data_IF_376940252862
#
_entry.id   IF_376940252862
#
_cell.length_a   1.000
_cell.length_b   1.000
_cell.length_c   1.000
_cell.angle_alpha   90.00
_cell.angle_beta   90.00
_cell.angle_gamma   90.00
#
_symmetry.space_group_name_H-M   'P 1'
#
loop_
_entity.id
_entity.type
_entity.pdbx_description
1 polymer ?
#
# COMPACT_ATOMS: atom_id res chain seq x y z
N UNK A 1 7.68 34.26 -4.54
CA UNK A 1 6.52 33.11 -3.31
C UNK A 1 7.44 31.82 -3.76
N UNK A 2 7.83 31.65 -2.38
CA UNK A 2 8.45 30.36 -2.11
C UNK A 2 7.41 28.65 -2.76
N UNK A 3 7.92 27.64 -4.01
CA UNK A 3 7.05 27.21 -4.58
C UNK A 3 7.12 25.67 -3.16
N UNK A 4 5.78 26.01 -2.91
CA UNK A 4 5.05 24.77 -1.68
C UNK A 4 5.15 23.32 -2.63
N UNK A 5 6.25 22.99 -1.71
CA UNK A 5 6.28 21.57 -1.98
C UNK A 5 5.48 20.60 -2.37
N UNK A 6 4.93 19.48 -2.86
CA UNK A 6 3.65 19.00 -3.49
C UNK A 6 4.21 17.47 -2.19
N UNK A 7 2.45 17.73 -1.58
CA UNK A 7 2.57 16.75 -0.70
C UNK A 7 2.61 15.19 -0.84
N UNK A 8 3.47 14.49 -0.76
CA UNK A 8 3.67 12.96 -1.30
C UNK A 8 2.14 12.40 -0.16
N UNK A 9 1.94 11.13 -0.89
CA UNK A 9 1.68 10.16 -0.07
C UNK A 9 2.26 9.04 0.61
N UNK A 10 2.40 9.17 1.49
CA UNK A 10 3.68 7.88 2.68
C UNK A 10 2.55 7.01 3.05
N UNK A 11 2.67 5.40 2.72
CA UNK A 11 2.02 4.63 2.89
C UNK A 11 2.55 3.40 3.12
N UNK A 12 1.73 2.27 3.99
CA UNK A 12 2.11 1.59 4.61
C UNK A 12 1.29 0.19 3.98
N UNK A 13 1.40 -0.89 3.58
CA UNK A 13 0.68 -2.20 3.45
C UNK A 13 1.13 -3.28 4.70
N UNK A 14 -0.01 -2.83 5.54
CA UNK A 14 0.14 -3.59 6.94
C UNK A 14 -0.50 -5.08 6.66
N UNK A 15 0.56 -5.97 6.38
CA UNK A 15 0.23 -7.82 6.47
C UNK A 15 1.20 -8.67 6.93
N UNK A 16 1.36 -9.37 7.54
CA UNK A 16 1.92 -10.47 8.00
C UNK A 16 3.27 -10.71 6.98
N UNK A 17 4.27 -11.54 7.36
CA UNK A 17 5.74 -11.88 6.12
C UNK A 17 5.15 -13.11 5.59
N UNK A 18 4.05 -14.10 6.03
CA UNK A 18 3.14 -14.92 5.53
C UNK A 18 1.89 -14.56 4.39
N UNK A 19 1.56 -13.53 4.52
CA UNK A 19 0.13 -13.04 3.69
C UNK A 19 0.94 -12.47 2.58
N UNK A 20 2.07 -12.32 2.10
CA UNK A 20 2.69 -11.70 1.16
C UNK A 20 2.22 -12.66 -0.07
N UNK A 21 2.05 -12.25 -1.58
CA UNK A 21 2.03 -12.60 -2.51
C UNK A 21 3.04 -13.62 -3.50
N UNK A 22 4.47 -13.65 -2.24
CA UNK A 22 5.19 -14.62 -2.76
C UNK A 22 5.15 -15.97 -2.20
N UNK A 23 4.47 -15.79 -1.21
CA UNK A 23 3.80 -16.85 -0.08
C UNK A 23 2.12 -17.69 -0.65
N UNK A 24 1.77 -17.13 -1.56
CA UNK A 24 0.33 -17.64 -1.02
C UNK A 24 0.46 -18.98 -2.09
N UNK A 25 1.07 -19.49 -3.14
CA UNK A 25 1.30 -20.89 -3.13
C UNK A 25 1.85 -21.77 -2.02
N UNK A 26 2.31 -21.28 -1.36
CA UNK A 26 3.38 -22.19 -0.16
C UNK A 26 3.01 -22.48 1.26
N UNK A 27 2.12 -21.02 1.78
CA UNK A 27 1.23 -21.40 2.69
C UNK A 27 -0.01 -21.22 3.01
N UNK A 28 -0.82 -22.10 3.30
CA UNK A 28 -2.14 -21.77 3.28
C UNK A 28 -2.81 -20.61 4.38
N UNK A 29 -3.74 -20.94 4.13
CA UNK A 29 -4.22 -19.55 4.65
C UNK A 29 -4.68 -19.79 5.80
N UNK A 30 -5.11 -21.78 6.14
CA UNK A 30 -5.44 -22.14 7.36
C UNK A 30 -4.09 -22.22 8.61
N UNK A 31 -3.04 -22.22 7.50
CA UNK A 31 -1.69 -22.52 9.09
C UNK A 31 -1.72 -21.03 9.62
N UNK A 32 -2.22 -20.01 8.69
CA UNK A 32 -1.71 -18.24 9.32
C UNK A 32 -1.47 -18.13 10.82
N UNK A 33 -2.39 -18.79 11.45
CA UNK A 33 -2.90 -18.75 13.03
C UNK A 33 -1.93 -19.50 13.97
N UNK A 34 -1.49 -20.32 13.32
CA UNK A 34 0.01 -21.03 13.91
C UNK A 34 1.64 -20.87 13.31
N UNK A 35 1.62 -19.36 12.53
CA UNK A 35 3.12 -18.90 12.52
C UNK A 35 3.10 -17.82 13.21
N UNK A 36 4.69 -17.30 13.12
CA UNK A 36 4.93 -16.40 13.81
C UNK A 36 4.49 -15.07 13.87
N UNK A 37 3.65 -14.56 14.33
CA UNK A 37 3.34 -12.91 13.88
C UNK A 37 4.38 -12.07 14.54
N UNK A 38 4.34 -11.28 13.02
CA UNK A 38 5.84 -9.91 13.51
C UNK A 38 5.22 -8.55 13.18
N UNK A 39 3.81 -8.82 12.77
CA UNK A 39 3.14 -7.40 12.19
C UNK A 39 3.16 -5.98 13.25
N UNK A 40 2.73 -6.78 14.86
CA UNK A 40 3.02 -5.45 15.59
C UNK A 40 4.52 -4.95 15.90
N UNK A 41 5.35 -5.86 15.71
CA UNK A 41 6.76 -5.11 16.29
C UNK A 41 7.44 -4.60 15.22
N UNK A 42 7.06 -5.39 13.64
CA UNK A 42 7.41 -4.77 12.17
C UNK A 42 7.00 -3.12 12.27
N UNK A 43 5.56 -2.97 12.39
CA UNK A 43 4.33 -1.71 12.43
C UNK A 43 4.88 -0.95 13.47
N UNK A 44 5.19 -1.36 14.62
CA UNK A 44 5.94 -0.02 16.11
C UNK A 44 7.07 0.17 15.28
N UNK A 45 8.38 -0.43 14.99
CA UNK A 45 9.30 0.06 14.24
C UNK A 45 9.04 1.11 13.09
N UNK A 46 7.86 0.85 12.34
CA UNK A 46 7.73 1.87 11.31
C UNK A 46 7.50 3.38 12.18
N UNK A 47 6.57 3.15 12.94
CA UNK A 47 5.64 4.04 13.50
C UNK A 47 6.80 4.60 14.41
N UNK A 48 7.48 4.24 14.96
CA UNK A 48 8.86 4.77 15.42
C UNK A 48 9.69 5.79 14.89
N UNK A 49 10.29 5.09 13.40
CA UNK A 49 10.83 6.04 11.93
C UNK A 49 10.10 6.97 11.72
N UNK A 50 8.72 7.00 11.93
CA UNK A 50 7.92 8.13 10.91
C UNK A 50 7.50 9.29 12.28
N UNK A 51 7.74 9.01 13.63
CA UNK A 51 7.72 9.60 14.81
C UNK A 51 9.33 10.29 14.86
N UNK A 52 10.42 9.86 14.37
CA UNK A 52 11.65 10.60 14.41
C UNK A 52 11.56 11.36 13.08
N UNK A 53 10.68 11.35 12.35
CA UNK A 53 10.78 12.20 11.18
C UNK A 53 9.71 12.86 10.64
N UNK A 54 8.62 13.14 12.16
CA UNK A 54 7.53 13.59 11.82
C UNK A 54 7.00 13.45 10.69
N UNK A 55 6.70 12.30 10.39
CA UNK A 55 6.11 11.66 9.00
C UNK A 55 4.51 11.32 9.65
N UNK A 56 3.78 12.15 8.88
CA UNK A 56 2.16 11.23 8.73
C UNK A 56 2.26 10.50 7.34
N UNK A 57 1.48 9.32 7.56
CA UNK A 57 1.22 8.18 6.59
C UNK A 57 -0.40 7.09 6.83
N UNK A 58 -0.43 6.89 5.34
CA UNK A 58 -1.27 5.70 5.43
C UNK A 58 -1.27 4.47 5.97
N UNK A 59 -2.17 3.58 6.65
CA UNK A 59 -1.71 2.18 6.57
C UNK A 59 -2.89 1.24 6.29
N UNK A 60 -2.99 0.49 4.83
CA UNK A 60 -3.59 0.10 4.41
C UNK A 60 -3.76 -1.24 5.18
N UNK A 61 -4.64 -1.87 6.17
CA UNK A 61 -4.44 -2.79 6.54
C UNK A 61 -5.14 -3.60 6.33
N UNK A 62 -5.09 -5.00 6.17
CA UNK A 62 -5.89 -6.24 6.13
C UNK A 62 -7.14 -6.73 7.19
N UNK A 63 -8.27 -6.51 7.21
CA UNK A 63 -8.81 -7.45 8.36
C UNK A 63 -8.35 -8.31 8.91
N UNK A 64 -7.98 -9.61 8.46
CA UNK A 64 -7.27 -10.21 9.26
C UNK A 64 -6.77 -9.67 10.42
N UNK A 65 -5.48 -8.50 9.88
CA UNK A 65 -4.50 -8.40 11.12
C UNK A 65 -5.41 -7.17 11.90
N UNK A 66 -5.80 -6.28 11.45
CA UNK A 66 -7.17 -5.66 12.23
C UNK A 66 -7.75 -6.40 13.74
N UNK A 67 -8.64 -7.27 13.21
CA UNK A 67 -9.28 -8.24 13.79
C UNK A 67 -8.59 -9.10 15.24
N UNK A 68 -6.89 -8.68 14.98
CA UNK A 68 -6.06 -9.43 15.77
C UNK A 68 -4.79 -8.03 16.43
N UNK A 69 -4.83 -7.25 16.20
CA UNK A 69 -3.85 -6.15 16.38
C UNK A 69 -4.78 -4.82 17.18
N UNK A 70 -5.66 -5.37 17.84
CA UNK A 70 -6.65 -3.70 18.02
C UNK A 70 -5.95 -2.69 18.81
N UNK A 71 -5.06 -3.21 19.70
CA UNK A 71 -3.85 -2.55 20.47
C UNK A 71 -3.01 -1.70 19.15
N UNK A 72 -2.18 -2.26 18.48
CA UNK A 72 -1.65 -1.55 17.23
C UNK A 72 -2.72 -0.77 16.33
N UNK A 73 -4.23 -1.16 16.18
CA UNK A 73 -4.65 -0.51 15.16
C UNK A 73 -5.29 1.31 16.13
N UNK A 74 -5.79 1.17 17.33
CA UNK A 74 -5.69 2.33 17.99
C UNK A 74 -4.36 3.10 18.10
N UNK A 75 -3.04 2.59 18.12
CA UNK A 75 -1.79 3.36 18.03
C UNK A 75 -1.40 4.03 16.90
N UNK A 76 -1.94 3.37 15.48
CA UNK A 76 -1.73 3.83 14.54
C UNK A 76 -2.63 5.59 14.70
N UNK A 77 -3.85 5.50 14.84
CA UNK A 77 -4.81 6.14 14.72
C UNK A 77 -4.59 7.09 15.91
N UNK A 78 -4.38 6.60 16.82
CA UNK A 78 -3.55 8.02 18.17
C UNK A 78 -2.87 8.65 18.18
N UNK A 79 -1.31 7.92 17.08
CA UNK A 79 -0.41 8.60 16.66
C UNK A 79 -0.57 9.81 15.15
N UNK A 80 -2.21 9.87 14.81
CA UNK A 80 -2.67 10.90 14.22
C UNK A 80 -2.31 9.88 12.32
N UNK A 81 -1.85 8.75 12.35
CA UNK A 81 -2.00 8.35 11.01
C UNK A 81 -3.12 8.00 10.67
N UNK A 82 -3.63 7.51 9.10
CA UNK A 82 -4.56 7.13 8.94
C UNK A 82 -5.24 5.48 8.22
N UNK A 83 -5.75 5.25 8.73
CA UNK A 83 -5.99 3.43 8.83
C UNK A 83 -7.11 3.29 6.99
N UNK A 84 -6.39 2.36 6.70
CA UNK A 84 -7.10 2.14 5.09
C UNK A 84 -7.53 0.76 4.92
N UNK A 85 -8.68 0.53 4.06
CA UNK A 85 -8.49 -0.85 3.70
C UNK A 85 -7.69 -1.29 3.10
N UNK A 86 -7.20 -2.56 3.36
CA UNK A 86 -6.53 -3.64 2.44
C UNK A 86 -6.91 -4.90 1.93
N UNK A 87 -8.41 -4.92 2.27
CA UNK A 87 -9.60 -6.15 2.21
C UNK A 87 -9.45 -6.94 3.15
N UNK A 88 -10.00 -7.83 3.34
CA UNK A 88 -9.47 -9.50 4.66
C UNK A 88 -8.07 -9.80 4.91
N UNK A 89 -7.50 -10.74 3.71
CA UNK A 89 -6.87 -11.73 3.99
C UNK A 89 -6.12 -11.60 2.53
N UNK A 90 -5.84 -10.52 1.77
CA UNK A 90 -4.84 -10.75 0.67
C UNK A 90 -5.05 -10.72 -0.42
N UNK A 91 -6.35 -11.87 -0.58
CA UNK A 91 -6.99 -11.76 -1.78
C UNK A 91 -7.17 -10.72 -3.20
N UNK A 92 -6.39 -11.54 -3.90
CA UNK A 92 -6.64 -10.34 -5.35
C UNK A 92 -7.86 -10.25 -6.36
N UNK A 93 -8.35 -8.80 -6.06
CA UNK A 93 -9.26 -8.54 -6.20
C UNK A 93 -9.77 -9.37 -8.17
N UNK A 94 -8.93 -9.07 -9.09
CA UNK A 94 -9.49 -10.42 -10.04
C UNK A 94 -9.90 -11.43 -10.15
N UNK A 95 -9.58 -12.09 -8.82
CA UNK A 95 -9.79 -13.77 -8.65
C UNK A 95 -11.16 -13.67 -8.12
N UNK A 96 -11.81 -12.27 -7.63
CA UNK A 96 -13.26 -12.21 -7.19
C UNK A 96 -14.29 -11.68 -8.19
N UNK A 97 -15.48 -12.26 -7.99
CA UNK A 97 -16.91 -11.21 -8.73
C UNK A 97 -16.99 -9.66 -7.49
N UNK A 98 -18.00 -9.70 -8.34
CA UNK A 98 -18.16 -8.31 -7.43
C UNK A 98 -19.05 -8.71 -5.87
N UNK A 99 -19.35 -9.78 -5.94
CA UNK A 99 -20.39 -9.96 -4.99
C UNK A 99 -19.44 -10.14 -4.14
N UNK A 100 -18.58 -11.08 -3.79
CA UNK A 100 -17.41 -12.05 -3.22
C UNK A 100 -16.56 -10.12 -3.00
N UNK A 101 -16.12 -9.54 -3.82
CA UNK A 101 -15.54 -8.25 -3.42
C UNK A 101 -16.11 -7.53 -2.45
N UNK A 102 -17.14 -7.68 -2.37
CA UNK A 102 -18.15 -6.76 -1.91
C UNK A 102 -17.93 -6.98 -0.26
N UNK A 103 -18.40 -8.47 0.00
CA UNK A 103 -18.55 -8.86 0.86
C UNK A 103 -16.98 -8.89 1.80
N UNK A 104 -15.77 -9.08 0.79
CA UNK A 104 -14.50 -8.56 1.36
C UNK A 104 -14.29 -7.85 2.13
N UNK A 105 -15.05 -6.36 1.36
CA UNK A 105 -15.01 -5.04 1.64
C UNK A 105 -15.39 -4.89 3.22
N UNK A 106 -16.91 -5.53 3.26
CA UNK A 106 -17.88 -5.09 4.38
C UNK A 106 -16.75 -5.61 5.46
N UNK A 107 -16.41 -7.13 5.61
CA UNK A 107 -15.72 -8.00 6.85
C UNK A 107 -14.39 -7.33 7.06
N UNK A 108 -13.35 -6.45 6.04
CA UNK A 108 -12.74 -5.99 6.74
C UNK A 108 -12.72 -4.85 6.91
N UNK A 109 -13.93 -3.81 6.41
CA UNK A 109 -14.03 -2.56 6.77
C UNK A 109 -14.61 -2.58 8.47
N UNK A 110 -15.33 -3.18 8.36
CA UNK A 110 -16.16 -3.61 9.95
C UNK A 110 -14.98 -4.14 10.93
N UNK A 111 -14.32 -4.90 10.90
CA UNK A 111 -13.07 -5.62 11.45
C UNK A 111 -12.20 -3.90 11.48
N UNK A 112 -11.62 -3.58 10.69
CA UNK A 112 -10.67 -2.19 10.63
C UNK A 112 -11.72 -0.78 11.78
N UNK A 113 -12.58 -0.73 11.50
CA UNK A 113 -13.96 0.39 12.11
C UNK A 113 -13.68 -0.07 13.78
N UNK A 114 -14.16 -1.28 14.03
CA UNK A 114 -13.97 -1.88 15.02
C UNK A 114 -12.70 -1.55 15.46
N UNK A 115 -11.51 -2.18 15.36
CA UNK A 115 -10.21 -2.06 16.10
C UNK A 115 -9.86 -0.83 16.11
N UNK A 116 -10.12 0.63 15.39
CA UNK A 116 -9.94 1.56 15.11
C UNK A 116 -10.71 2.61 15.96
N UNK A 117 -11.76 2.94 15.73
CA UNK A 117 -12.96 3.69 16.27
C UNK A 117 -13.01 5.05 14.98
N UNK A 118 -12.40 4.37 14.06
CA UNK A 118 -12.37 5.55 12.90
C UNK A 118 -12.84 5.22 11.53
N UNK A 119 -13.63 5.69 11.24
CA UNK A 119 -14.27 5.64 9.61
C UNK A 119 -12.84 5.12 8.56
N UNK A 120 -13.77 3.97 7.96
CA UNK A 120 -12.26 3.43 6.67
C UNK A 120 -12.99 4.23 5.36
N UNK A 121 -12.12 5.21 4.72
CA UNK A 121 -12.33 5.49 3.57
C UNK A 121 -11.88 5.36 2.63
N UNK A 122 -10.60 4.81 2.82
CA UNK A 122 -9.51 4.78 1.48
C UNK A 122 -9.71 3.28 1.31
N UNK A 123 -9.03 2.50 -0.02
CA UNK A 123 -8.89 1.25 -0.26
C UNK A 123 -7.62 1.01 -1.25
N UNK A 124 -7.18 0.37 -0.85
CA UNK A 124 -5.98 -0.28 -1.80
C UNK A 124 -6.53 -1.98 -2.33
N UNK A 125 -6.07 -2.27 -3.59
CA UNK A 125 -6.76 -3.55 -3.51
C UNK A 125 -4.87 -4.45 -3.62
N UNK A 126 -4.82 -5.82 -2.38
CA UNK A 126 -3.76 -6.66 -2.38
C UNK A 126 -2.98 -6.54 -3.82
N UNK A 127 -1.58 -6.68 -4.11
CA UNK A 127 -0.88 -6.47 -5.13
C UNK A 127 -1.58 -5.37 -6.24
N UNK A 128 -2.07 -4.79 -6.08
CA UNK A 128 -2.58 -3.78 -6.84
C UNK A 128 -3.67 -4.12 -8.14
N UNK A 129 -4.51 -5.22 -7.54
CA UNK A 129 -4.59 -6.06 -8.13
C UNK A 129 -6.39 -5.62 -9.04
N UNK A 130 -6.87 -4.27 -8.90
CA UNK A 130 -7.69 -3.35 -9.84
C UNK A 130 -7.09 -3.61 -10.93
N UNK A 131 -7.82 -3.96 -12.09
CA UNK A 131 -7.01 -3.53 -13.92
C UNK A 131 -8.34 -4.11 -14.58
N UNK A 132 -8.02 -3.94 -15.84
CA UNK A 132 -9.23 -4.57 -17.00
C UNK A 132 -10.28 -5.39 -16.92
N UNK A 133 -9.28 -6.55 -16.06
CA UNK A 133 -10.53 -7.53 -15.61
C UNK A 133 -11.74 -7.40 -14.47
N UNK A 134 -11.18 -6.57 -13.83
CA UNK A 134 -12.28 -5.87 -13.03
C UNK A 134 -12.66 -4.68 -12.88
N UNK A 135 -13.34 -4.45 -14.08
CA UNK A 135 -14.59 -3.33 -14.62
C UNK A 135 -15.44 -2.76 -13.90
N UNK A 136 -15.64 -3.74 -12.83
CA UNK A 136 -16.79 -3.26 -12.30
C UNK A 136 -16.44 -3.38 -10.51
N UNK A 137 -15.01 -3.27 -10.05
CA UNK A 137 -14.06 -2.82 -8.88
C UNK A 137 -14.31 -1.68 -8.26
N UNK A 138 -14.33 -0.59 -9.11
CA UNK A 138 -14.48 1.32 -8.95
C UNK A 138 -16.11 0.95 -8.45
N UNK A 139 -16.69 0.62 -9.12
CA UNK A 139 -18.55 0.71 -9.32
C UNK A 139 -18.62 0.39 -7.57
N UNK A 140 -17.85 -0.96 -7.30
CA UNK A 140 -18.65 -1.73 -6.34
C UNK A 140 -17.78 -1.08 -4.76
N UNK A 141 -16.38 -0.42 -4.86
CA UNK A 141 -16.12 0.69 -4.24
C UNK A 141 -16.67 1.92 -3.71
N UNK A 142 -17.57 2.51 -4.60
CA UNK A 142 -17.94 3.39 -4.29
C UNK A 142 -19.51 3.08 -3.75
N UNK A 143 -20.29 2.61 -4.51
CA UNK A 143 -21.36 1.77 -3.50
C UNK A 143 -21.22 1.10 -2.11
N UNK A 144 -20.21 0.72 -1.76
CA UNK A 144 -19.54 0.65 -0.32
C UNK A 144 -19.14 1.83 0.38
N UNK A 145 -19.29 3.02 -0.19
CA UNK A 145 -18.98 4.45 0.43
C UNK A 145 -17.34 4.64 0.76
N UNK A 146 -16.89 4.09 -0.22
CA UNK A 146 -15.19 4.23 -0.15
C UNK A 146 -15.11 5.75 -0.72
N UNK A 147 -14.03 6.34 -0.53
CA UNK A 147 -13.76 7.97 -0.97
C UNK A 147 -12.51 7.80 -1.94
N UNK A 148 -11.77 7.01 -1.55
CA UNK A 148 -10.67 6.70 -3.02
C UNK A 148 -10.07 5.30 -2.91
N UNK A 149 -9.32 5.13 -3.80
CA UNK A 149 -9.02 4.06 -4.20
C UNK A 149 -7.27 4.54 -4.67
N UNK A 150 -5.70 3.24 -4.16
CA UNK A 150 -4.90 3.44 -4.75
C UNK A 150 -4.48 2.03 -5.08
N UNK A 151 -5.08 1.74 -6.14
CA UNK A 151 -5.46 0.22 -6.64
C UNK A 151 -4.78 -0.72 -7.62
N UNK A 152 -4.33 0.81 -8.65
CA UNK A 152 -3.77 0.45 -10.02
C UNK A 152 -2.67 1.05 -10.20
N UNK A 153 -2.01 0.28 -10.88
CA UNK A 153 -0.26 -0.07 -10.85
C UNK A 153 -0.42 0.78 -12.42
N UNK A 154 0.40 1.73 -12.95
CA UNK A 154 0.36 2.25 -14.10
C UNK A 154 1.64 1.32 -15.16
N UNK A 155 1.76 0.48 -14.88
CA UNK A 155 3.13 -0.48 -15.47
C UNK A 155 2.80 -1.83 -15.95
N UNK A 156 3.69 -2.55 -17.01
CA UNK A 156 2.82 -3.72 -17.13
C UNK A 156 4.17 -4.35 -16.54
N UNK A 157 3.61 -5.53 -15.69
CA UNK A 157 4.12 -6.50 -14.86
C UNK A 157 3.73 -8.03 -15.00
N UNK A 158 4.59 -8.87 -14.02
CA UNK A 158 3.77 -10.15 -14.01
C UNK A 158 3.03 -10.39 -13.44
N UNK A 159 2.69 -10.03 -12.36
CA UNK A 159 1.57 -10.69 -11.39
C UNK A 159 0.18 -9.41 -11.28
N UNK A 160 0.67 -8.11 -11.67
CA UNK A 160 -0.14 -7.13 -11.35
C UNK A 160 -0.08 -5.98 -12.97
N UNK A 161 -0.91 -4.74 -12.72
CA UNK A 161 -0.70 -3.87 -13.51
C UNK A 161 -1.61 -3.19 -14.43
N UNK A 162 -1.85 -2.38 -15.03
CA UNK A 162 -2.17 -1.67 -16.29
C UNK A 162 -2.08 -0.60 -17.05
N UNK A 163 -0.61 -0.97 -17.83
CA UNK A 163 -0.07 -0.44 -18.50
C UNK A 163 -0.79 0.94 -18.76
N UNK A 164 -2.00 1.19 -19.51
CA UNK A 164 -2.79 1.93 -20.59
C UNK A 164 -3.32 2.78 -19.28
N UNK A 165 -3.60 2.38 -17.98
CA UNK A 165 -3.82 3.13 -16.95
C UNK A 165 -3.76 5.02 -17.07
N UNK A 166 -3.92 5.94 -15.94
CA UNK A 166 -3.86 6.55 -15.90
C UNK A 166 -2.43 6.79 -14.84
N UNK A 167 -1.36 7.45 -15.41
CA UNK A 167 -0.09 7.51 -14.42
C UNK A 167 -0.92 8.56 -13.38
N UNK A 168 -1.65 9.36 -12.99
CA UNK A 168 -2.08 10.19 -11.81
C UNK A 168 -3.30 9.99 -11.96
N UNK A 169 -3.63 10.75 -11.12
CA UNK A 169 -5.01 10.69 -10.11
C UNK A 169 -6.35 10.52 -11.14
N UNK A 170 -7.17 9.93 -10.63
CA UNK A 170 -8.31 10.67 -12.24
C UNK A 170 -9.92 10.10 -11.34
N UNK A 171 -11.11 10.25 -11.65
CA UNK A 171 -12.10 9.80 -11.48
C UNK A 171 -12.53 8.83 -12.41
N UNK A 172 -12.71 6.99 -12.00
CA UNK A 172 -13.13 6.13 -12.56
C UNK A 172 -14.34 5.93 -12.85
N UNK A 173 -15.16 6.83 -11.92
CA UNK A 173 -16.78 6.95 -12.76
C UNK A 173 -17.35 8.44 -12.97
N UNK A 174 -18.36 8.89 -13.50
CA UNK A 174 -18.90 9.67 -14.55
C UNK A 174 -19.80 10.16 -13.22
N UNK A 175 -20.14 9.43 -12.18
CA UNK A 175 -21.57 10.19 -11.67
C UNK A 175 -20.94 9.69 -9.99
N UNK A 176 -19.99 9.48 -9.52
CA UNK A 176 -19.29 9.52 -8.44
C UNK A 176 -18.04 10.12 -7.92
N UNK A 177 -18.04 10.70 -6.79
CA UNK A 177 -16.83 11.19 -6.10
C UNK A 177 -15.54 10.73 -5.97
N UNK A 178 -15.35 8.90 -6.13
CA UNK A 178 -14.46 8.21 -6.04
C UNK A 178 -13.50 8.31 -6.49
N UNK A 179 -11.89 8.50 -6.18
CA UNK A 179 -10.75 8.72 -7.07
C UNK A 179 -9.95 7.85 -6.98
N UNK A 180 -9.44 7.69 -8.24
CA UNK A 180 -8.21 6.51 -8.35
C UNK A 180 -7.10 7.66 -7.86
N UNK A 181 -5.78 6.72 -7.07
CA UNK A 181 -4.68 7.58 -6.33
C UNK A 181 -3.82 6.22 -7.06
N UNK A 182 -3.12 5.98 -8.34
CA UNK A 182 -2.21 4.74 -8.51
C UNK A 182 -0.91 4.87 -7.87
N UNK A 183 -0.31 3.74 -7.58
CA UNK A 183 0.73 3.99 -6.88
C UNK A 183 2.14 4.41 -8.29
N UNK A 184 2.81 5.28 -7.71
CA UNK A 184 3.80 5.68 -8.50
C UNK A 184 4.74 5.72 -9.03
N UNK A 185 4.71 5.60 -10.39
CA UNK A 185 6.24 4.87 -11.33
C UNK A 185 6.51 6.17 -12.07
N UNK A 186 7.85 5.72 -12.15
CA UNK A 186 8.72 6.51 -12.93
C UNK A 186 8.54 6.04 -14.00
N UNK A 187 9.45 7.28 -15.17
CA UNK A 187 9.14 7.14 -16.59
C UNK A 187 11.35 7.44 -17.14
N UNK A 188 11.07 6.88 -17.77
CA UNK A 188 12.66 6.87 -18.54
C UNK A 188 12.51 6.72 -20.16
N UNK A 189 13.07 6.90 -21.44
CA UNK A 189 12.78 6.44 -22.40
C UNK A 189 12.10 5.69 -22.90
N UNK A 190 10.79 6.38 -22.33
CA UNK A 190 9.15 5.58 -22.86
C UNK A 190 9.01 4.72 -22.44
N UNK A 191 9.65 4.20 -21.45
CA UNK A 191 9.79 3.06 -20.27
C UNK A 191 8.80 3.33 -19.54
N UNK A 192 7.63 2.87 -18.29
CA UNK A 192 7.75 2.92 -17.37
C UNK A 192 7.93 1.65 -16.32
N UNK A 193 8.67 2.43 -14.86
CA UNK A 193 9.14 1.32 -14.09
C UNK A 193 8.18 1.72 -12.74
N UNK A 194 8.17 0.51 -11.78
CA UNK A 194 7.67 0.57 -10.96
C UNK A 194 8.42 0.89 -9.72
N UNK A 195 7.80 1.66 -8.27
CA UNK A 195 8.51 2.29 -7.46
C UNK A 195 7.54 1.84 -6.32
N UNK A 196 8.68 2.04 -5.04
CA UNK A 196 8.07 1.55 -3.62
C UNK A 196 8.33 -0.02 -3.62
N UNK A 197 7.43 -0.91 -2.22
CA UNK A 197 7.94 -2.10 -1.59
C UNK A 197 9.20 -2.48 -2.44
N UNK A 198 8.99 -4.09 -2.68
CA UNK A 198 10.05 -4.63 -2.81
C UNK A 198 11.43 -3.86 -4.12
N UNK A 199 10.98 -2.94 -5.23
CA UNK A 199 11.09 -2.37 -5.73
C UNK A 199 12.45 -1.11 -5.19
N UNK A 200 11.44 -0.56 -4.32
CA UNK A 200 12.89 0.10 -3.29
C UNK A 200 13.56 -0.01 -2.68
N UNK A 201 13.43 -1.32 -2.30
CA UNK A 201 14.59 -2.44 -1.16
C UNK A 201 15.28 -2.81 -2.13
N UNK A 202 15.35 -3.46 -3.37
CA UNK A 202 15.85 -4.03 -4.43
C UNK A 202 17.02 -3.02 -4.84
N UNK A 203 16.87 -1.97 -5.63
CA UNK A 203 17.17 -1.08 -6.27
C UNK A 203 18.01 0.75 -5.37
N UNK A 204 18.80 1.36 -6.06
CA UNK A 204 19.21 2.43 -5.12
C UNK A 204 18.26 3.52 -4.83
N UNK A 205 18.06 3.58 -3.59
CA UNK A 205 17.25 4.65 -3.26
C UNK A 205 16.44 5.75 -4.54
N UNK A 206 17.63 6.46 -4.84
CA UNK A 206 17.67 7.30 -6.07
C UNK A 206 16.73 6.95 -7.12
N UNK A 207 16.61 5.72 -7.41
CA UNK A 207 15.73 5.43 -8.63
C UNK A 207 14.25 5.89 -8.27
N UNK A 208 13.70 5.93 -6.86
CA UNK A 208 12.66 6.68 -6.27
C UNK A 208 12.69 7.74 -6.04
N UNK A 209 13.78 8.50 -5.75
CA UNK A 209 14.00 9.93 -5.62
C UNK A 209 14.11 10.90 -6.66
N UNK A 210 14.33 9.86 -7.49
CA UNK A 210 14.26 10.25 -9.53
C UNK A 210 12.79 10.03 -9.63
N UNK A 211 12.26 8.92 -9.80
CA UNK A 211 10.63 9.35 -9.87
C UNK A 211 9.53 10.06 -9.06
N UNK A 212 9.80 10.19 -7.86
CA UNK A 212 9.30 11.40 -7.30
C UNK A 212 9.46 12.55 -7.43
N UNK A 213 10.81 12.91 -7.84
CA UNK A 213 10.98 14.02 -8.48
C UNK A 213 10.05 14.58 -9.90
N UNK A 214 10.49 13.73 -10.79
CA UNK A 214 9.58 13.68 -12.21
C UNK A 214 7.73 14.03 -11.93
N UNK A 215 7.52 13.07 -11.07
CA UNK A 215 5.86 13.43 -10.65
C UNK A 215 5.82 14.81 -9.96
N UNK A 216 6.21 14.91 -9.67
CA UNK A 216 6.36 16.31 -8.18
C UNK A 216 6.34 17.91 -9.17
N UNK A 217 7.67 17.40 -10.42
CA UNK A 217 7.85 18.68 -11.38
C UNK A 217 6.75 18.90 -12.24
N UNK A 218 5.46 17.78 -12.35
CA UNK A 218 4.61 17.90 -13.13
C UNK A 218 3.45 18.18 -11.96
N UNK A 219 3.59 18.78 -11.28
CA UNK A 219 2.68 19.49 -9.83
C UNK A 219 2.06 18.21 -9.30
N UNK A 220 2.54 16.40 -9.87
CA UNK A 220 1.62 15.99 -9.13
C UNK A 220 2.18 15.49 -7.66
N UNK A 221 1.10 14.89 -6.68
CA UNK A 221 1.50 13.93 -5.90
C UNK A 221 2.34 12.39 -6.47
N UNK A 222 3.59 12.16 -5.45
CA UNK A 222 3.70 10.51 -5.82
C UNK A 222 2.72 9.12 -4.41
N UNK A 223 2.36 8.66 -4.63
CA UNK A 223 2.21 7.45 -4.02
C UNK A 223 3.42 6.34 -3.84
N UNK A 224 3.62 6.45 -2.50
CA UNK A 224 4.72 5.49 -2.01
C UNK A 224 4.87 4.60 -1.18
N UNK A 225 4.78 3.03 -1.15
CA UNK A 225 4.62 2.10 -0.30
C UNK A 225 5.27 1.17 -0.06
N UNK A 226 5.34 0.48 1.22
CA UNK A 226 6.26 -0.53 1.50
C UNK A 226 5.38 -1.56 2.68
N UNK A 227 6.18 -2.98 3.23
CA UNK A 227 4.94 -3.58 4.12
C UNK A 227 6.46 -3.50 5.30
N UNK A 228 5.30 -3.58 6.47
CA UNK A 228 6.24 -3.77 7.61
C UNK A 228 7.41 -4.54 8.05
N UNK A 229 7.40 -5.90 7.01
CA UNK A 229 8.07 -7.04 7.04
C UNK A 229 9.69 -6.77 6.29
N UNK A 230 9.29 -5.67 5.71
CA UNK A 230 10.33 -5.39 4.91
C UNK A 230 11.61 -4.73 5.92
N UNK A 231 11.34 -4.25 7.06
CA UNK A 231 12.13 -3.30 7.58
C UNK A 231 12.42 -4.49 9.33
N UNK A 232 12.39 -5.89 8.72
CA UNK A 232 12.71 -6.87 9.83
C UNK A 232 13.77 -7.95 8.68
N UNK A 233 15.08 -7.52 9.10
CA UNK A 233 15.88 -8.63 8.61
C UNK A 233 15.77 -9.99 9.54
N UNK A 234 14.99 -9.88 10.39
CA UNK A 234 15.14 -11.07 11.10
C UNK A 234 13.46 -11.77 11.06
N UNK A 235 13.04 -11.74 10.27
CA UNK A 235 11.83 -12.59 9.97
C UNK A 235 12.08 -13.76 9.65
N UNK A 236 10.97 -14.33 9.93
CA UNK A 236 10.81 -16.35 9.47
C UNK A 236 11.64 -16.45 8.38
N UNK A 237 12.10 -18.02 7.98
CA UNK A 237 12.12 -17.98 6.22
C UNK A 237 11.70 -19.44 5.64
N UNK A 238 11.15 -19.51 4.94
CA UNK A 238 10.20 -20.08 4.57
C UNK A 238 11.21 -21.49 3.54
N UNK A 239 11.48 -22.47 4.33
CA UNK A 239 12.25 -23.32 3.43
C UNK A 239 11.52 -23.75 2.06
N UNK A 240 10.07 -24.11 2.08
CA UNK A 240 10.11 -24.77 0.86
C UNK A 240 9.18 -23.86 -0.26
N UNK A 241 9.83 -22.41 -0.40
CA UNK A 241 9.46 -21.56 -1.20
C UNK A 241 10.30 -21.34 -2.08
N UNK A 242 9.62 -21.12 -3.59
CA UNK A 242 10.28 -21.14 -5.01
C UNK A 242 11.88 -20.03 -4.64
N UNK A 243 12.59 -20.31 -4.93
CA UNK A 243 14.08 -19.19 -5.52
C UNK A 243 13.52 -18.07 -5.42
N UNK A 244 12.89 -18.26 -6.24
CA UNK A 244 12.57 -16.19 -7.14
C UNK A 244 11.76 -15.86 -5.96
N UNK A 245 10.89 -16.09 -4.99
CA UNK A 245 10.00 -15.37 -4.01
C UNK A 245 11.16 -15.15 -3.03
N UNK A 246 12.25 -16.42 -2.92
CA UNK A 246 13.13 -15.55 -1.64
C UNK A 246 14.02 -14.46 -2.17
N UNK A 247 14.60 -14.58 -3.16
CA UNK A 247 15.19 -13.42 -3.38
C UNK A 247 14.60 -12.46 -3.73
N UNK A 248 13.38 -11.99 -3.96
CA UNK A 248 12.34 -11.15 -4.21
C UNK A 248 11.92 -10.71 -2.17
N UNK A 249 11.85 -12.00 -1.83
CA UNK A 249 11.42 -11.27 -0.35
C UNK A 249 12.66 -11.35 0.67
N UNK A 250 13.90 -11.78 0.98
CA UNK A 250 14.87 -11.69 1.76
C UNK A 250 15.81 -10.36 1.99
N UNK A 251 16.12 -10.50 0.40
CA UNK A 251 17.35 -9.48 -0.37
C UNK A 251 16.71 -8.20 0.25
N UNK A 252 18.21 -7.82 0.44
CA UNK A 252 18.71 -5.85 1.02
C UNK A 252 17.47 -5.73 1.98
N UNK A 253 17.12 -6.58 3.41
CA UNK A 253 16.06 -6.49 4.19
C UNK A 253 16.50 -5.04 5.23
N UNK A 254 17.96 -5.28 5.93
CA UNK A 254 18.83 -4.58 6.14
C UNK A 254 18.95 -3.40 6.20
N UNK A 255 18.96 -3.00 4.32
CA UNK A 255 18.67 -1.46 3.79
C UNK A 255 17.50 -0.30 3.98
N UNK A 256 16.79 -1.64 4.50
CA UNK A 256 15.20 -0.98 4.07
C UNK A 256 15.19 0.70 5.08
N UNK A 257 14.99 0.54 6.51
CA UNK A 257 15.45 1.49 7.41
C UNK A 257 15.93 2.82 6.82
N UNK A 258 17.22 2.28 6.90
CA UNK A 258 17.94 3.74 6.59
C UNK A 258 18.22 4.42 4.93
N UNK A 259 17.49 3.63 4.06
CA UNK A 259 16.93 4.31 2.72
C UNK A 259 15.51 5.07 3.19
N UNK A 260 14.72 3.99 3.67
CA UNK A 260 13.40 5.20 4.00
C UNK A 260 13.95 6.39 4.86
N UNK A 261 14.26 6.52 6.30
CA UNK A 261 15.43 7.71 6.19
C UNK A 261 15.08 8.75 5.65
N UNK A 262 16.36 8.37 4.14
CA UNK A 262 17.04 9.42 3.62
C UNK A 262 15.76 9.74 2.76
N UNK A 263 15.03 8.47 2.52
CA UNK A 263 13.69 9.17 1.70
C UNK A 263 12.99 10.17 2.49
N UNK A 264 12.24 9.68 3.69
CA UNK A 264 11.49 10.96 4.32
C UNK A 264 12.00 12.50 4.57
N UNK A 265 13.28 12.39 4.60
CA UNK A 265 14.17 13.43 4.63
C UNK A 265 14.12 14.03 3.39
N UNK A 266 13.91 13.76 2.44
CA UNK A 266 14.18 14.40 0.63
C UNK A 266 12.65 15.00 0.79
N UNK A 267 11.81 14.95 0.54
CA UNK A 267 10.27 14.68 0.00
C UNK A 267 9.21 15.37 1.45
N UNK A 268 8.32 16.33 0.86
CA UNK A 268 6.98 16.19 1.69
C UNK A 268 6.57 15.16 1.85
N UNK A 269 5.82 14.82 3.48
CA UNK A 269 4.90 13.73 2.89
C UNK A 269 3.66 13.72 3.90
N UNK A 270 2.74 13.01 3.55
CA UNK A 270 1.25 13.10 4.65
C UNK A 270 0.69 11.91 4.17
N UNK A 271 -0.59 11.33 4.87
CA UNK A 271 -2.18 10.92 4.19
C UNK A 271 -2.33 10.71 3.53
N UNK A 272 -2.47 9.33 2.47
CA UNK A 272 -3.31 9.60 1.06
C UNK A 272 -4.41 10.58 1.42
N UNK A 273 -5.34 10.42 2.65
CA UNK A 273 -6.37 10.90 2.53
C UNK A 273 -6.34 12.26 1.96
N UNK A 274 -5.50 13.14 3.11
CA UNK A 274 -4.77 14.57 3.00
C UNK A 274 -4.70 15.18 1.46
N UNK A 275 -4.04 13.64 0.89
CA UNK A 275 -3.55 14.09 -0.43
C UNK A 275 -4.50 14.16 -1.40
N UNK A 276 -5.69 13.13 -1.37
CA UNK A 276 -7.00 13.23 -2.24
C UNK A 276 -7.40 14.63 -2.10
N UNK A 277 -7.52 15.19 -0.78
CA UNK A 277 -8.08 16.26 -0.33
C UNK A 277 -7.69 17.38 -1.02
N UNK A 278 -6.44 17.41 -1.54
CA UNK A 278 -5.54 18.52 -2.42
C UNK A 278 -5.78 18.09 -3.80
N UNK A 279 -6.35 17.14 -4.04
CA UNK A 279 -5.90 16.73 -5.61
C UNK A 279 -7.04 17.57 -6.06
N UNK A 280 -7.17 18.59 -7.17
CA UNK A 280 -7.53 18.84 -7.97
C UNK A 280 -8.50 17.89 -9.23
N UNK A 281 -9.41 16.70 -9.02
CA UNK A 281 -9.90 15.84 -9.76
C UNK A 281 -11.35 16.15 -9.60
#
# INVERSE_FOLDING_TARGET
MANARVLNGMSVDVEEWFQVGAFERTIDKADWATLESRVADNTARVLDLFAETDTKATFFTLGWVAARQGTLMRRIVDEGHEVASHGWDHQRVFTMDAVSFRADLRRARGALEDATGAAIAGYRAPSFSIDQRTPWAHAVLAEEGYRYSSSVAPVAHDHYGWRDSPRYAWRPLRDDALVEVPVTVGEAAGRRFATGGGFFRLLPAGVTDFALRQVNAAAQPGMFYFHPWEVDPGQPRVAAAPLRSKLRHYSRLGAMAGKLRGLLERHEWGRVDAVVKRLAV
#
